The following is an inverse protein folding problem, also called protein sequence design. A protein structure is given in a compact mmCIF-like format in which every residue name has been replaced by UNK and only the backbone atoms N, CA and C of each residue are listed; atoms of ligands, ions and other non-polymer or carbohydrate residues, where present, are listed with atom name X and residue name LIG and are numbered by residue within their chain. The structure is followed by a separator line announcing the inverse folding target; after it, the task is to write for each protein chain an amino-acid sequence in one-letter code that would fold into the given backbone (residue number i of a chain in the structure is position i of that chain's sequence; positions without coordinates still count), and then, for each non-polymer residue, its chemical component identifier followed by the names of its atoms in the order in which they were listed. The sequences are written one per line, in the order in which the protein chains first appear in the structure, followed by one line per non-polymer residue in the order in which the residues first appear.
data_IF_829144162918
#
_entry.id   IF_829144162918
#
_cell.length_a   1.000
_cell.length_b   1.000
_cell.length_c   1.000
_cell.angle_alpha   90.00
_cell.angle_beta   90.00
_cell.angle_gamma   90.00
#
_symmetry.space_group_name_H-M   'P 1'
#
loop_
_entity.id
_entity.type
_entity.pdbx_description
1 polymer ?
#
# COMPACT_ATOMS: atom_id res chain seq x y z
N UNK A 1 3.81 3.62 -11.63
CA UNK A 1 4.17 5.05 -11.76
C UNK A 1 2.23 5.20 -11.16
N UNK A 2 1.67 4.84 -11.45
CA UNK A 2 -0.18 5.04 -11.37
C UNK A 2 -0.30 5.39 -9.42
N UNK A 3 0.24 4.67 -8.62
CA UNK A 3 -0.33 4.42 -7.31
C UNK A 3 0.69 6.12 -6.69
N UNK A 4 1.48 6.63 -6.95
CA UNK A 4 1.91 7.94 -6.47
C UNK A 4 1.37 9.08 -7.15
N UNK A 5 0.60 9.31 -8.37
CA UNK A 5 0.36 10.35 -8.91
C UNK A 5 -1.24 10.51 -8.25
N UNK A 6 -2.22 8.78 -7.75
CA UNK A 6 -3.31 8.84 -7.44
C UNK A 6 -2.70 9.39 -5.70
N UNK A 7 -1.76 9.51 -5.02
CA UNK A 7 -1.86 9.92 -3.85
C UNK A 7 -1.64 11.00 -3.67
N UNK A 8 -0.78 12.09 -4.84
CA UNK A 8 -0.48 13.32 -4.69
C UNK A 8 -2.01 13.77 -5.09
N UNK A 9 -2.55 13.27 -5.80
CA UNK A 9 -4.10 13.69 -6.34
C UNK A 9 -4.86 14.16 -5.03
N UNK A 10 -4.96 12.69 -4.19
CA UNK A 10 -5.99 12.66 -2.38
C UNK A 10 -5.12 13.36 -1.70
N UNK A 11 -4.00 14.01 -1.96
CA UNK A 11 -3.45 14.86 -0.76
C UNK A 11 -3.56 15.77 -1.18
N UNK A 12 -3.41 16.39 -2.53
CA UNK A 12 -4.35 17.91 -3.03
C UNK A 12 -5.91 18.13 -2.59
N UNK A 13 -6.50 17.36 -2.70
CA UNK A 13 -8.09 16.87 -3.20
C UNK A 13 -7.97 17.39 -1.12
N UNK A 14 -7.59 16.46 0.08
CA UNK A 14 -7.37 16.97 1.64
C UNK A 14 -6.95 18.36 1.87
N UNK A 15 -5.95 18.89 1.08
CA UNK A 15 -5.65 20.07 1.62
C UNK A 15 -6.48 21.02 0.99
N UNK A 16 -7.21 21.09 -0.20
CA UNK A 16 -8.43 22.00 -0.34
C UNK A 16 -9.25 21.98 0.28
N UNK A 17 -9.81 20.99 0.31
CA UNK A 17 -10.84 20.95 1.76
C UNK A 17 -10.89 21.17 2.92
N UNK A 18 -9.65 21.12 3.66
CA UNK A 18 -9.68 21.03 4.88
C UNK A 18 -9.23 22.77 4.94
N UNK A 19 -8.88 23.28 4.18
CA UNK A 19 -8.33 25.04 4.13
C UNK A 19 -9.48 25.53 3.99
N UNK A 20 -10.79 25.04 2.78
CA UNK A 20 -11.85 25.51 2.06
C UNK A 20 -12.45 25.59 3.29
N UNK A 21 -12.64 24.65 4.51
CA UNK A 21 -13.26 24.68 5.90
C UNK A 21 -12.93 25.34 6.64
N UNK A 22 -11.68 25.90 7.09
CA UNK A 22 -10.91 26.73 7.61
C UNK A 22 -11.49 27.97 7.41
N UNK A 23 -11.25 28.31 5.85
CA UNK A 23 -11.14 29.83 5.59
C UNK A 23 -12.49 30.14 5.38
N UNK A 24 -13.18 29.29 4.60
CA UNK A 24 -14.77 29.58 4.65
C UNK A 24 -15.61 29.57 5.15
N UNK A 25 -15.98 28.30 5.50
CA UNK A 25 -16.82 27.61 6.28
C UNK A 25 -16.97 27.93 8.08
N UNK A 26 -15.89 27.77 8.43
CA UNK A 26 -15.81 27.91 9.83
C UNK A 26 -15.75 29.12 10.42
N UNK A 27 -15.92 30.68 9.79
CA UNK A 27 -16.23 31.93 10.24
C UNK A 27 -17.77 31.82 10.29
N UNK A 28 -18.62 30.88 9.90
CA UNK A 28 -19.99 30.95 9.86
C UNK A 28 -20.32 29.99 11.04
N UNK A 29 -21.38 31.00 12.17
CA UNK A 29 -21.56 29.94 13.02
C UNK A 29 -22.55 29.16 13.14
N UNK A 30 -23.70 29.04 11.95
CA UNK A 30 -24.44 27.96 11.55
C UNK A 30 -24.14 26.61 10.78
N UNK A 31 -22.51 26.96 10.09
CA UNK A 31 -22.06 25.69 9.62
C UNK A 31 -20.97 25.03 10.95
N UNK A 32 -20.66 25.83 11.49
CA UNK A 32 -19.56 25.18 13.07
C UNK A 32 -19.29 23.61 13.15
N UNK A 33 -20.61 23.14 13.18
CA UNK A 33 -19.82 21.30 13.25
C UNK A 33 -19.94 20.35 11.71
N UNK A 34 -20.63 21.47 10.52
CA UNK A 34 -20.51 20.67 9.62
C UNK A 34 -19.19 20.83 9.10
N UNK A 35 -18.43 22.31 9.48
CA UNK A 35 -16.97 22.60 9.30
C UNK A 35 -15.71 21.71 10.13
N UNK A 36 -16.25 20.92 11.46
CA UNK A 36 -15.54 20.30 12.04
C UNK A 36 -15.27 18.49 11.65
N UNK A 37 -17.03 18.13 10.90
CA UNK A 37 -16.60 17.17 10.19
C UNK A 37 -15.63 17.26 8.77
N UNK A 38 -15.65 18.14 7.86
CA UNK A 38 -15.26 18.74 6.89
C UNK A 38 -14.07 18.37 7.11
N UNK A 39 -13.32 19.17 8.24
CA UNK A 39 -11.97 19.62 8.80
C UNK A 39 -11.48 17.84 9.00
N UNK A 40 -12.04 17.08 9.75
CA UNK A 40 -11.63 15.88 9.89
C UNK A 40 -11.49 14.73 8.60
N UNK A 41 -12.25 15.38 8.00
CA UNK A 41 -11.72 14.17 6.42
C UNK A 41 -11.27 14.67 5.36
N UNK A 42 -10.96 16.17 5.93
CA UNK A 42 -9.57 15.98 5.05
C UNK A 42 -8.61 15.76 5.65
N UNK A 43 -8.25 16.31 7.23
CA UNK A 43 -7.07 15.75 7.82
C UNK A 43 -6.99 13.76 7.31
N UNK A 44 -7.68 13.30 7.50
CA UNK A 44 -7.86 11.85 6.84
C UNK A 44 -7.46 11.53 5.54
N UNK A 45 -8.04 12.33 4.78
CA UNK A 45 -7.43 12.55 3.10
C UNK A 45 -5.89 12.64 2.72
N UNK A 46 -5.35 13.39 3.89
CA UNK A 46 -4.00 14.13 3.84
C UNK A 46 -2.79 13.15 4.43
N UNK A 47 -3.70 12.00 5.38
CA UNK A 47 -2.95 11.21 5.68
C UNK A 47 -2.76 10.13 5.54
N UNK A 48 -3.86 9.85 4.38
CA UNK A 48 -3.79 8.85 3.49
C UNK A 48 -2.77 9.01 2.07
N UNK A 49 -2.81 10.16 1.56
CA UNK A 49 -2.32 10.75 0.78
C UNK A 49 -0.93 10.96 0.71
N UNK A 50 -0.93 11.54 2.19
CA UNK A 50 0.80 11.91 2.79
C UNK A 50 1.44 9.72 2.56
N UNK A 51 1.02 8.98 3.20
CA UNK A 51 1.39 7.95 3.36
C UNK A 51 1.69 7.03 2.34
N UNK A 52 1.02 6.91 1.12
CA UNK A 52 0.64 6.81 -0.26
C UNK A 52 1.84 7.16 -1.05
N UNK A 53 2.56 8.71 -1.21
CA UNK A 53 3.58 9.48 -1.95
C UNK A 53 4.74 8.68 -1.23
N UNK A 54 4.85 8.92 0.40
CA UNK A 54 5.84 8.36 0.92
C UNK A 54 6.01 7.03 1.28
N UNK A 55 5.41 6.27 0.14
CA UNK A 55 5.76 4.85 -0.21
C UNK A 55 5.77 3.90 1.05
N UNK A 56 5.32 3.94 2.29
CA UNK A 56 5.14 2.91 2.80
C UNK A 56 4.33 1.62 2.72
N UNK A 57 3.73 2.00 1.48
CA UNK A 57 3.13 0.49 0.69
C UNK A 57 4.38 -0.13 -0.12
N UNK A 58 5.72 0.11 0.40
CA UNK A 58 6.68 -0.47 0.01
C UNK A 58 6.90 -2.06 0.71
N UNK A 59 6.47 -2.08 1.57
CA UNK A 59 6.73 -3.38 2.87
C UNK A 59 5.44 -4.60 2.03
N UNK A 60 4.80 -4.20 1.19
CA UNK A 60 3.60 -5.60 1.09
C UNK A 60 3.75 -5.88 -0.30
N UNK A 61 4.48 -5.36 -1.45
CA UNK A 61 5.34 -5.84 -2.08
C UNK A 61 6.83 -6.50 -1.88
N UNK A 62 7.03 -7.39 -0.91
CA UNK A 62 8.27 -8.02 -1.01
C UNK A 62 7.89 -9.15 -2.35
N UNK A 63 8.57 -8.49 -3.75
CA UNK A 63 8.57 -9.54 -4.75
C UNK A 63 9.49 -10.86 -3.88
N UNK A 64 8.50 -11.87 -3.37
CA UNK A 64 8.59 -13.07 -3.17
C UNK A 64 8.98 -13.42 -4.60
N UNK A 65 10.15 -13.73 -5.14
CA UNK A 65 10.89 -14.37 -5.63
C UNK A 65 10.42 -15.28 -5.82
N UNK A 66 10.06 -15.75 -7.13
CA UNK A 66 9.60 -17.62 -6.81
C UNK A 66 10.67 -18.73 -6.93
N UNK A 67 10.44 -19.34 -6.10
CA UNK A 67 11.72 -20.34 -6.19
C UNK A 67 12.38 -21.07 -7.48
N UNK A 68 13.86 -20.41 -7.84
CA UNK A 68 13.90 -21.38 -8.75
C UNK A 68 13.95 -22.09 -8.84
N UNK A 69 13.86 -23.34 -8.10
CA UNK A 69 14.14 -24.68 -8.37
C UNK A 69 13.24 -25.41 -9.02
N UNK A 70 12.05 -24.78 -8.36
CA UNK A 70 10.51 -25.36 -8.84
C UNK A 70 10.00 -24.54 -9.22
N UNK A 71 10.35 -23.55 -10.14
CA UNK A 71 9.71 -22.38 -10.48
C UNK A 71 8.52 -21.68 -10.09
N UNK A 72 8.11 -21.95 -8.78
CA UNK A 72 6.89 -21.26 -8.04
C UNK A 72 5.62 -22.60 -8.22
N UNK A 73 5.72 -23.69 -8.61
CA UNK A 73 5.33 -24.88 -8.17
C UNK A 73 4.92 -25.10 -6.55
N UNK A 74 6.09 -25.17 -6.09
CA UNK A 74 6.25 -25.99 -4.63
C UNK A 74 6.38 -27.67 -4.89
N UNK A 75 6.94 -28.18 -6.32
CA UNK A 75 6.89 -29.42 -6.52
C UNK A 75 8.60 -29.34 -7.04
N UNK A 76 9.19 -30.83 -6.79
CA UNK A 76 10.34 -30.71 -7.87
C UNK A 76 10.01 -32.27 -8.36
N UNK A 77 10.48 -32.47 -9.05
CA UNK A 77 10.67 -34.17 -9.68
C UNK A 77 12.05 -34.47 -9.30
N UNK A 78 12.07 -35.68 -8.71
CA UNK A 78 12.95 -36.42 -8.04
C UNK A 78 13.01 -37.65 -8.33
N UNK A 79 13.94 -38.90 -9.45
CA UNK A 79 13.69 -39.69 -9.65
C UNK A 79 12.43 -40.91 -9.92
N UNK A 80 11.73 -39.49 -10.88
CA UNK A 80 10.40 -39.72 -11.51
C UNK A 80 9.15 -39.91 -10.92
N UNK A 81 9.33 -39.65 -9.45
CA UNK A 81 8.42 -38.81 -8.44
C UNK A 81 8.19 -37.27 -8.15
N UNK A 82 7.04 -36.90 -7.91
CA UNK A 82 7.06 -35.26 -7.76
C UNK A 82 7.25 -35.79 -6.27
N UNK A 83 8.08 -34.75 -6.00
CA UNK A 83 8.05 -34.40 -4.20
C UNK A 83 8.09 -33.09 -3.65
N UNK A 84 8.03 -33.05 -2.70
CA UNK A 84 7.67 -31.60 -1.89
C UNK A 84 9.30 -30.44 -2.35
N UNK A 85 9.25 -29.45 -3.30
CA UNK A 85 10.31 -28.86 -2.89
C UNK A 85 11.61 -28.82 -2.13
N UNK A 86 12.42 -29.29 -1.91
CA UNK A 86 13.34 -29.06 -0.67
C UNK A 86 13.93 -27.84 -0.40
N UNK A 87 14.22 -26.90 -1.64
CA UNK A 87 14.54 -25.58 -1.76
C UNK A 87 13.52 -24.99 -0.98
N UNK A 88 12.67 -24.84 -0.85
CA UNK A 88 11.37 -23.93 -0.87
C UNK A 88 10.09 -24.62 0.16
N UNK A 89 10.34 -25.72 0.86
CA UNK A 89 9.13 -26.40 1.78
C UNK A 89 7.94 -26.70 1.35
N UNK A 90 7.61 -26.88 -0.25
CA UNK A 90 6.56 -26.44 -0.54
C UNK A 90 5.62 -25.49 -1.11
N UNK A 91 6.37 -24.54 -0.66
CA UNK A 91 5.39 -23.07 -0.89
C UNK A 91 5.88 -22.44 -2.21
N UNK A 92 6.89 -23.11 -2.86
CA UNK A 92 7.13 -22.23 -4.16
C UNK A 92 7.44 -20.71 -4.04
N UNK A 93 7.94 -20.49 -2.62
CA UNK A 93 8.35 -18.76 -2.87
C UNK A 93 10.26 -18.88 -2.35
N UNK A 94 11.55 -18.46 -2.35
CA UNK A 94 12.15 -18.22 -1.93
C UNK A 94 12.29 -18.07 -1.00
N UNK A 95 12.69 -18.64 -0.29
CA UNK A 95 13.71 -18.18 1.41
C UNK A 95 14.06 -16.91 1.25
N UNK A 96 13.70 -16.06 2.32
CA UNK A 96 13.85 -14.80 2.36
C UNK A 96 15.72 -15.18 2.80
N UNK A 97 16.83 -14.22 1.88
CA UNK A 97 18.14 -14.44 2.08
C UNK A 97 19.09 -15.18 0.76
N UNK A 98 18.62 -15.59 -0.18
CA UNK A 98 19.28 -16.51 -0.70
C UNK A 98 19.59 -16.20 -2.40
N UNK A 99 19.75 -14.98 -2.19
CA UNK A 99 20.71 -14.46 -3.48
C UNK A 99 22.47 -14.34 -3.38
N UNK A 100 22.60 -15.39 -3.27
CA UNK A 100 23.97 -15.80 -3.63
C UNK A 100 24.10 -16.25 -4.62
#
# INVERSE_FOLDING_TARGET
MRKKEKGAILLGLGAVIFLASIILILPIAEYYVLSLILMFVGIILLGIGGAIVKGYDQSLDSEREMCYYCNGTGKAEESGEEIICPRCGGTGIAPEGSSS
#
